data_IF_621358514577
#
_entry.id   IF_621358514577
#
_cell.length_a   1.000
_cell.length_b   1.000
_cell.length_c   1.000
_cell.angle_alpha   90.00
_cell.angle_beta   90.00
_cell.angle_gamma   90.00
#
_symmetry.space_group_name_H-M   'P 1'
#
loop_
_entity.id
_entity.type
_entity.pdbx_description
1 polymer ?
#
# COMPACT_ATOMS: atom_id res chain seq x y z
N UNK A 1 12.37 19.04 23.02
CA UNK A 1 12.72 19.97 21.53
C UNK A 1 13.75 19.90 20.82
N UNK A 2 14.71 19.46 21.52
CA UNK A 2 16.30 19.44 21.15
C UNK A 2 16.06 18.06 20.02
N UNK A 3 15.95 16.18 21.15
CA UNK A 3 15.43 15.44 19.94
C UNK A 3 14.57 15.24 19.51
N UNK A 4 13.52 16.08 19.11
CA UNK A 4 12.44 16.07 18.20
C UNK A 4 13.15 16.89 16.66
N UNK A 5 14.35 17.78 16.92
CA UNK A 5 14.41 18.70 15.92
C UNK A 5 15.48 18.08 15.20
N UNK A 6 16.72 16.91 15.84
CA UNK A 6 17.17 16.09 15.94
C UNK A 6 16.90 14.92 14.50
N UNK A 7 15.75 14.71 14.85
CA UNK A 7 14.93 13.54 14.54
C UNK A 7 14.42 13.75 13.10
N UNK A 8 13.89 15.30 13.04
CA UNK A 8 13.29 15.79 12.03
C UNK A 8 14.39 15.97 10.92
N UNK A 9 15.68 16.62 11.82
CA UNK A 9 16.60 16.75 10.97
C UNK A 9 17.59 15.69 10.00
N UNK A 10 17.60 14.39 10.98
CA UNK A 10 18.24 13.31 10.56
C UNK A 10 17.80 12.50 9.09
N UNK A 11 15.95 12.33 9.37
CA UNK A 11 14.75 12.76 8.14
C UNK A 11 15.08 13.53 6.95
N UNK A 12 15.18 14.60 7.41
CA UNK A 12 14.93 15.93 6.44
C UNK A 12 16.46 16.35 5.34
N UNK A 13 17.41 16.26 5.92
CA UNK A 13 18.61 16.36 5.32
C UNK A 13 18.71 15.19 4.51
N UNK A 14 18.64 14.26 4.50
CA UNK A 14 19.05 13.22 3.55
C UNK A 14 17.97 13.42 2.55
N UNK A 15 16.93 13.67 2.53
CA UNK A 15 15.98 13.97 1.71
C UNK A 15 16.34 15.09 0.81
N UNK A 16 16.65 16.49 1.42
CA UNK A 16 16.93 17.68 0.57
C UNK A 16 18.08 17.32 0.16
N UNK A 17 19.64 16.68 0.27
CA UNK A 17 20.22 16.65 -0.50
C UNK A 17 20.03 15.79 -1.40
N UNK A 18 19.42 14.54 -1.50
CA UNK A 18 19.18 14.13 -2.49
C UNK A 18 18.09 14.59 -3.61
N UNK A 19 17.31 15.67 -3.29
CA UNK A 19 16.13 16.62 -4.20
C UNK A 19 17.66 17.54 -4.74
N UNK A 20 18.77 18.26 -3.81
CA UNK A 20 19.41 18.76 -4.10
C UNK A 20 20.31 18.21 -5.64
N UNK A 21 20.91 16.87 -5.41
CA UNK A 21 21.23 16.25 -5.97
C UNK A 21 20.78 16.18 -7.40
N UNK A 22 19.16 15.67 -7.35
CA UNK A 22 18.41 15.13 -8.74
C UNK A 22 18.21 16.63 -9.69
N UNK A 23 18.36 17.45 -8.95
CA UNK A 23 18.45 19.03 -9.50
C UNK A 23 19.39 18.93 -10.43
N UNK A 24 20.41 18.86 -9.30
CA UNK A 24 21.96 19.55 -10.03
C UNK A 24 22.11 18.47 -11.36
N UNK A 25 21.83 17.12 -11.18
CA UNK A 25 22.39 16.26 -12.40
C UNK A 25 20.87 16.20 -13.49
N UNK A 26 19.72 16.30 -12.74
CA UNK A 26 19.01 15.73 -13.58
C UNK A 26 17.23 16.68 -14.26
N UNK A 27 17.49 18.14 -13.91
CA UNK A 27 16.91 19.28 -13.74
C UNK A 27 15.87 18.78 -13.28
N UNK A 28 15.26 17.87 -12.51
CA UNK A 28 13.95 17.43 -12.03
C UNK A 28 14.54 16.67 -10.47
N UNK A 29 13.41 17.06 -9.44
CA UNK A 29 13.15 17.13 -7.42
C UNK A 29 13.75 15.60 -7.75
N UNK A 30 12.76 14.73 -8.72
CA UNK A 30 12.76 13.30 -8.24
C UNK A 30 13.35 12.24 -9.49
N UNK A 31 14.50 12.89 -10.24
CA UNK A 31 15.17 12.10 -11.90
C UNK A 31 13.84 11.60 -12.25
N UNK A 32 12.37 12.10 -12.76
CA UNK A 32 10.88 10.81 -13.24
C UNK A 32 11.17 11.89 -14.33
N UNK A 33 11.30 12.97 -14.96
CA UNK A 33 10.71 13.33 -16.17
C UNK A 33 11.02 12.47 -17.40
N UNK A 34 12.17 12.12 -17.24
CA UNK A 34 12.99 11.43 -18.50
C UNK A 34 12.01 10.20 -18.62
N UNK A 35 11.63 9.33 -17.41
CA UNK A 35 10.96 8.23 -17.48
C UNK A 35 9.49 8.82 -17.90
N UNK A 36 8.71 9.01 -17.47
CA UNK A 36 7.43 9.77 -17.56
C UNK A 36 7.41 10.40 -19.31
N UNK A 37 8.38 11.49 -19.93
CA UNK A 37 8.30 11.17 -21.09
C UNK A 37 8.65 9.99 -21.87
N UNK A 38 9.36 9.28 -21.43
CA UNK A 38 9.30 7.88 -22.04
C UNK A 38 8.14 6.53 -22.23
N UNK A 39 7.08 6.78 -21.26
CA UNK A 39 6.13 6.36 -20.91
C UNK A 39 4.57 7.41 -21.93
N UNK A 40 5.38 8.01 -22.88
CA UNK A 40 4.50 9.51 -23.02
C UNK A 40 3.36 9.41 -21.64
N UNK A 41 3.34 9.91 -20.73
CA UNK A 41 2.30 10.61 -19.74
C UNK A 41 2.53 12.07 -19.66
N UNK A 42 1.46 12.83 -19.33
CA UNK A 42 1.45 14.10 -19.54
C UNK A 42 0.54 14.59 -18.08
N UNK A 43 1.46 15.75 -17.72
CA UNK A 43 0.51 15.89 -16.42
C UNK A 43 -0.65 16.90 -16.45
N UNK A 44 -1.84 16.58 -16.14
CA UNK A 44 -2.66 16.96 -16.15
C UNK A 44 -3.05 18.21 -15.21
N UNK A 45 -3.39 19.24 -15.82
CA UNK A 45 -3.57 20.82 -14.97
C UNK A 45 -4.84 20.16 -13.98
N UNK A 46 -4.99 21.31 -12.37
CA UNK A 46 -5.68 21.17 -11.61
C UNK A 46 -6.87 21.06 -11.89
N UNK A 47 -7.52 21.62 -12.39
CA UNK A 47 -8.65 22.15 -12.89
C UNK A 47 -9.41 20.83 -13.67
N UNK A 48 -8.54 19.84 -14.17
CA UNK A 48 -8.90 18.82 -14.68
C UNK A 48 -8.99 17.36 -14.09
N UNK A 49 -8.47 17.65 -12.81
CA UNK A 49 -8.71 16.37 -11.78
C UNK A 49 -9.99 15.69 -11.29
N UNK A 50 -11.04 16.94 -11.43
CA UNK A 50 -12.25 16.14 -10.82
C UNK A 50 -13.17 15.84 -11.93
N UNK A 51 -12.76 15.37 -12.95
CA UNK A 51 -13.67 14.16 -13.86
C UNK A 51 -12.80 12.78 -13.43
N UNK A 52 -11.39 12.58 -12.86
CA UNK A 52 -11.18 11.39 -12.72
C UNK A 52 -11.71 10.46 -12.25
N UNK A 53 -12.03 8.84 -12.91
CA UNK A 53 -13.16 8.62 -12.44
C UNK A 53 -12.93 7.66 -10.94
N UNK A 54 -11.57 7.55 -10.15
CA UNK A 54 -11.92 7.30 -9.19
C UNK A 54 -12.49 8.18 -8.08
N UNK A 55 -12.75 9.41 -8.60
CA UNK A 55 -14.20 9.86 -7.52
C UNK A 55 -15.57 9.20 -7.78
N UNK A 56 -15.75 8.37 -8.71
CA UNK A 56 -16.99 7.66 -8.67
C UNK A 56 -16.63 6.28 -7.84
N UNK A 57 -17.46 6.03 -7.85
CA UNK A 57 -18.06 4.48 -6.81
C UNK A 57 -17.20 3.08 -7.95
N UNK A 58 -17.69 3.35 -9.38
CA UNK A 58 -16.57 2.63 -9.72
C UNK A 58 -15.51 2.63 -9.68
N UNK A 59 -14.81 3.48 -9.77
CA UNK A 59 -13.37 4.04 -9.93
C UNK A 59 -12.74 3.54 -8.69
N UNK A 60 -13.53 3.68 -7.23
CA UNK A 60 -12.98 3.62 -5.93
C UNK A 60 -13.56 1.57 -6.11
N UNK A 61 -14.27 1.55 -6.41
CA UNK A 61 -14.37 -0.58 -6.24
C UNK A 61 -13.08 -1.02 -7.50
N UNK A 62 -12.39 -0.19 -8.36
CA UNK A 62 -11.41 -0.84 -8.73
C UNK A 62 -10.35 -0.81 -8.52
N UNK A 63 -9.87 0.61 -7.79
CA UNK A 63 -8.72 1.43 -7.23
C UNK A 63 -8.45 0.33 -5.90
N UNK A 64 -9.08 0.33 -5.43
CA UNK A 64 -8.97 0.16 -3.43
C UNK A 64 -8.75 -1.77 -3.34
N UNK A 65 -9.98 -2.24 -4.16
CA UNK A 65 -9.37 -4.12 -4.16
C UNK A 65 -8.18 -4.52 -4.92
N UNK A 66 -8.04 -3.64 -6.18
CA UNK A 66 -6.87 -4.13 -6.60
C UNK A 66 -5.19 -3.38 -5.63
N UNK A 67 -5.37 -2.65 -5.31
CA UNK A 67 -4.16 -1.97 -4.18
C UNK A 67 -3.93 -2.48 -3.37
N UNK A 68 -4.84 -2.85 -2.66
CA UNK A 68 -5.12 -3.88 -1.55
C UNK A 68 -4.64 -5.50 -1.92
N UNK A 69 -5.28 -5.86 -3.15
CA UNK A 69 -4.49 -7.02 -3.36
C UNK A 69 -3.15 -7.17 -3.86
N UNK A 70 -3.02 -6.19 -4.70
CA UNK A 70 -1.27 -5.98 -5.22
C UNK A 70 -0.13 -5.68 -3.95
N UNK A 71 -0.71 -5.08 -3.20
CA UNK A 71 0.21 -4.78 -1.23
C UNK A 71 0.10 -5.84 -0.63
N UNK A 72 -0.82 -6.75 -0.89
CA UNK A 72 -0.02 -8.16 0.17
C UNK A 72 0.38 -9.04 -0.61
N UNK A 73 0.11 -9.65 -2.05
CA UNK A 73 1.01 -10.38 -3.07
C UNK A 73 2.18 -9.56 -3.62
N UNK A 74 1.97 -8.44 -3.86
CA UNK A 74 3.44 -7.84 -4.75
C UNK A 74 2.34 -7.87 -6.03
N UNK A 75 3.68 -7.42 -7.40
CA UNK A 75 3.33 -7.04 -8.32
C UNK A 75 3.90 -8.24 -9.50
N UNK A 76 4.01 -9.35 -9.29
CA UNK A 76 4.87 -10.85 -9.69
C UNK A 76 4.04 -10.84 -11.46
N UNK A 77 4.76 -10.60 -12.18
CA UNK A 77 4.14 -11.14 -13.54
C UNK A 77 5.03 -11.87 -14.08
N UNK A 78 4.14 -13.30 -14.63
CA UNK A 78 4.87 -14.29 -15.35
C UNK A 78 4.24 -14.42 -16.96
N UNK A 79 4.82 -14.60 -17.87
CA UNK A 79 4.65 -14.77 -19.18
C UNK A 79 3.61 -13.47 -19.66
N UNK A 80 4.13 -12.52 -19.13
CA UNK A 80 2.87 -11.30 -19.21
C UNK A 80 1.59 -11.07 -18.83
N UNK A 81 1.70 -12.11 -16.98
CA UNK A 81 0.29 -12.14 -16.88
C UNK A 81 0.42 -11.93 -15.61
N UNK A 82 -0.15 -11.08 -14.51
CA UNK A 82 0.27 -10.93 -13.15
C UNK A 82 -0.21 -12.27 -12.33
N UNK A 83 0.39 -13.02 -11.87
CA UNK A 83 0.41 -13.61 -11.50
C UNK A 83 -0.98 -14.00 -9.75
N UNK A 84 -1.99 -14.27 -9.64
CA UNK A 84 -2.99 -13.87 -9.38
C UNK A 84 -3.97 -14.66 -8.99
N UNK A 85 -4.22 -14.60 -8.07
CA UNK A 85 -5.62 -15.95 -7.27
C UNK A 85 -7.29 -15.04 -7.18
N UNK A 86 -8.09 -15.54 -7.36
CA UNK A 86 -9.06 -14.44 -7.35
C UNK A 86 -9.58 -14.74 -5.74
N UNK A 87 -9.47 -15.74 -5.06
CA UNK A 87 -9.62 -15.60 -3.88
C UNK A 87 -9.07 -14.99 -2.73
N UNK A 88 -7.29 -15.03 -3.44
CA UNK A 88 -6.41 -14.41 -2.59
C UNK A 88 -6.78 -13.25 -2.01
N UNK A 89 -6.84 -12.81 -3.44
CA UNK A 89 -7.28 -10.90 -4.00
C UNK A 89 -8.17 -10.03 -3.24
N UNK A 90 -9.58 -11.52 -3.12
CA UNK A 90 -10.84 -11.06 -2.55
C UNK A 90 -10.20 -10.66 -0.55
N UNK A 91 -10.02 -12.25 -0.02
CA UNK A 91 -9.39 -12.22 0.88
C UNK A 91 -8.63 -11.34 1.34
N UNK A 92 -8.05 -10.41 0.79
CA UNK A 92 -7.10 -9.66 1.12
C UNK A 92 -7.58 -8.16 1.32
N UNK A 93 -7.94 -7.97 -0.28
CA UNK A 93 -8.78 -6.58 -0.25
C UNK A 93 -10.34 -6.53 1.00
N UNK A 94 -10.86 -7.46 1.07
CA UNK A 94 -12.04 -7.43 2.35
C UNK A 94 -11.26 -7.61 3.54
N UNK A 95 -10.29 -8.39 4.08
CA UNK A 95 -9.82 -8.42 5.49
C UNK A 95 -9.15 -6.85 5.78
N UNK A 96 -8.45 -5.93 4.92
CA UNK A 96 -7.73 -5.16 4.89
C UNK A 96 -8.76 -4.36 5.15
N UNK A 97 -9.94 -3.68 4.29
CA UNK A 97 -11.16 -2.73 4.70
C UNK A 97 -12.07 -3.25 5.97
N UNK A 98 -12.27 -4.64 6.09
CA UNK A 98 -12.59 -4.82 7.44
C UNK A 98 -11.83 -4.57 8.52
N UNK A 99 -10.25 -4.47 8.83
CA UNK A 99 -9.33 -4.19 9.82
C UNK A 99 -9.19 -2.92 9.79
N UNK A 100 -9.43 -2.09 8.86
CA UNK A 100 -9.32 -0.80 8.98
C UNK A 100 -10.74 -0.26 9.20
N UNK A 101 -11.48 -0.76 9.15
CA UNK A 101 -12.86 -0.04 9.93
C UNK A 101 -12.61 -0.57 11.42
N UNK A 102 -12.67 -1.59 11.01
CA UNK A 102 -12.47 -2.18 13.28
C UNK A 102 -11.34 -1.17 14.25
N UNK A 103 -10.45 -1.12 13.26
CA UNK A 103 -9.13 -0.50 14.05
C UNK A 103 -9.68 1.06 14.60
N UNK A 104 -9.95 1.58 13.33
CA UNK A 104 -10.63 3.26 13.32
C UNK A 104 -11.56 3.48 14.11
N UNK A 105 -12.57 2.37 14.51
CA UNK A 105 -13.56 2.47 15.09
C UNK A 105 -13.30 2.17 16.28
N UNK A 106 -12.39 1.36 16.85
CA UNK A 106 -12.14 0.86 18.38
C UNK A 106 -10.74 1.91 18.78
N UNK A 107 -10.36 2.65 17.51
CA UNK A 107 -9.65 4.01 18.25
C UNK A 107 -10.25 5.48 19.23
N UNK A 108 -11.46 5.24 18.81
CA UNK A 108 -12.39 5.99 19.63
C UNK A 108 -12.09 5.87 21.33
N UNK A 109 -12.10 6.77 21.99
CA UNK A 109 -11.72 6.65 23.42
C UNK A 109 -12.71 5.76 24.04
N UNK A 110 -13.96 5.85 23.95
CA UNK A 110 -15.72 4.94 24.66
C UNK A 110 -15.31 3.51 24.23
N UNK A 111 -14.27 3.29 23.38
CA UNK A 111 -14.55 2.06 23.04
C UNK A 111 -13.15 1.21 23.04
N UNK A 112 -12.30 1.30 23.93
CA UNK A 112 -11.22 1.05 24.15
C UNK A 112 -10.43 0.95 25.28
N UNK A 113 -9.71 0.38 25.51
CA UNK A 113 -8.88 0.30 26.91
C UNK A 113 -7.49 0.18 26.64
N UNK A 114 -6.92 1.13 25.77
CA UNK A 114 -5.35 0.96 25.24
C UNK A 114 -5.25 2.11 25.96
N UNK A 115 -3.61 2.29 26.22
CA UNK A 115 -2.81 3.43 26.89
C UNK A 115 -2.73 4.20 25.90
N UNK A 116 -3.06 5.62 26.18
CA UNK A 116 -2.81 6.61 25.25
C UNK A 116 -1.50 6.53 24.33
N UNK A 117 -0.07 6.03 24.79
CA UNK A 117 1.06 5.60 24.18
C UNK A 117 0.31 4.90 22.87
N UNK A 118 -0.36 3.66 23.36
CA UNK A 118 -0.95 2.70 22.07
C UNK A 118 -1.38 3.55 21.24
N UNK A 119 -2.70 4.33 21.48
CA UNK A 119 -3.66 4.97 20.88
C UNK A 119 -2.63 6.16 19.77
N UNK A 120 -2.04 6.70 20.31
CA UNK A 120 -1.09 7.67 19.54
C UNK A 120 0.00 7.22 18.34
N UNK A 121 0.14 5.80 18.89
CA UNK A 121 0.82 4.63 17.78
C UNK A 121 0.18 4.73 16.74
N UNK A 122 -0.80 3.87 17.05
CA UNK A 122 -2.06 3.24 15.82
C UNK A 122 -2.28 4.44 15.24
N UNK A 123 -2.74 5.93 15.66
CA UNK A 123 -3.34 6.70 15.24
C UNK A 123 -2.49 7.14 13.90
N UNK A 124 -0.83 7.08 14.10
CA UNK A 124 0.24 7.61 13.39
C UNK A 124 0.34 6.40 12.68
N UNK A 125 0.15 5.26 13.12
CA UNK A 125 0.42 4.52 12.23
C UNK A 125 -0.40 4.36 10.94
N UNK A 126 -2.13 4.11 11.08
CA UNK A 126 -3.17 4.64 10.49
C UNK A 126 -2.60 5.78 9.44
N UNK A 127 -2.62 6.80 9.80
CA UNK A 127 -2.48 7.89 9.43
C UNK A 127 -1.05 7.76 8.36
N UNK A 128 -0.07 7.15 8.71
CA UNK A 128 1.37 7.06 7.64
C UNK A 128 0.43 6.18 6.89
N UNK A 129 0.15 5.59 7.11
CA UNK A 129 -0.76 4.22 5.64
C UNK A 129 -1.74 5.09 4.69
N UNK A 130 -2.20 5.72 5.55
CA UNK A 130 -3.71 7.09 4.51
C UNK A 130 -2.60 8.04 3.69
N UNK A 131 -1.84 8.37 4.34
CA UNK A 131 -1.36 9.67 3.70
C UNK A 131 -0.43 8.53 2.26
N UNK A 132 0.21 8.05 2.42
CA UNK A 132 0.55 6.98 1.58
C UNK A 132 -0.38 6.52 0.62
N UNK A 133 -1.45 6.04 0.71
CA UNK A 133 -2.73 5.10 0.07
C UNK A 133 -3.18 7.09 -0.94
N UNK A 134 -3.14 8.05 -0.39
CA UNK A 134 -3.92 9.19 -0.80
C UNK A 134 -3.39 10.01 -2.06
N UNK A 135 -1.43 9.34 -1.35
CA UNK A 135 -0.56 10.23 -2.57
C UNK A 135 -0.42 9.32 -3.69
N UNK A 136 -0.52 7.87 -3.66
CA UNK A 136 -0.61 6.98 -4.60
C UNK A 136 -1.90 7.24 -5.23
N UNK A 137 -3.29 7.67 -4.75
CA UNK A 137 -4.26 8.22 -5.84
C UNK A 137 -4.06 9.47 -6.00
N UNK A 138 -3.31 10.37 -5.76
CA UNK A 138 -3.18 11.79 -6.26
C UNK A 138 -2.30 11.59 -7.02
N UNK A 139 -1.27 10.84 -7.23
CA UNK A 139 -0.31 10.27 -8.71
C UNK A 139 -1.26 9.33 -9.78
N UNK A 140 -2.07 9.54 -9.34
CA UNK A 140 -3.39 8.68 -10.46
C UNK A 140 -3.96 9.76 -11.06
N UNK A 141 -4.65 10.59 -10.23
CA UNK A 141 -5.05 11.54 -10.78
C UNK A 141 -4.22 12.59 -11.63
N UNK A 142 -3.21 12.95 -11.15
CA UNK A 142 -2.32 14.09 -11.79
C UNK A 142 -1.89 13.87 -12.86
N UNK A 143 -1.34 12.71 -13.76
CA UNK A 143 -1.30 12.39 -15.11
C UNK A 143 -2.43 11.52 -16.10
N UNK A 144 -2.31 11.81 -17.34
CA UNK A 144 -2.51 11.54 -18.36
C UNK A 144 -1.95 10.30 -18.92
N UNK A 145 -2.26 8.85 -19.10
CA UNK A 145 -1.11 7.73 -19.35
C UNK A 145 -1.16 7.88 -21.05
N UNK A 146 -1.69 8.56 -21.25
CA UNK A 146 -1.01 8.22 -22.95
C UNK A 146 -2.09 7.16 -23.23
N UNK A 147 -0.53 5.97 -24.03
CA UNK A 147 -0.58 4.98 -24.97
C UNK A 147 -0.09 3.89 -23.73
N UNK A 148 0.16 4.07 -22.63
CA UNK A 148 0.78 3.32 -21.82
C UNK A 148 0.51 1.98 -21.28
N UNK A 149 0.45 0.64 -21.06
CA UNK A 149 -0.26 -0.11 -21.16
C UNK A 149 -0.28 -0.38 -19.82
N UNK A 150 0.29 0.34 -18.54
CA UNK A 150 0.53 0.35 -17.28
C UNK A 150 0.90 1.20 -16.67
N UNK A 151 -0.10 1.89 -15.85
CA UNK A 151 -1.10 2.65 -15.80
C UNK A 151 -1.94 3.11 -17.25
N UNK A 152 -2.66 2.80 -17.75
CA UNK A 152 -3.35 3.11 -19.05
C UNK A 152 -4.56 4.22 -18.89
N UNK A 153 -5.39 4.87 -19.82
CA UNK A 153 -6.37 5.68 -19.75
C UNK A 153 -7.49 4.31 -19.28
N UNK A 154 -7.51 3.82 -19.92
CA UNK A 154 -8.78 3.16 -19.48
C UNK A 154 -9.00 2.33 -18.02
N UNK A 155 -7.48 2.68 -17.46
CA UNK A 155 -7.22 1.80 -16.41
C UNK A 155 -6.03 2.68 -15.57
N UNK A 156 -6.78 4.40 -15.29
CA UNK A 156 -5.61 5.55 -14.45
C UNK A 156 -5.39 4.98 -13.29
N UNK A 157 -5.04 4.45 -13.12
CA UNK A 157 -4.73 3.87 -11.80
C UNK A 157 -3.23 3.35 -11.26
N UNK A 158 -2.52 3.83 -10.17
CA UNK A 158 -1.40 3.18 -9.24
C UNK A 158 -2.00 2.81 -8.79
N UNK A 159 -2.27 0.84 -8.70
CA UNK A 159 -2.34 -0.01 -8.31
C UNK A 159 -1.36 -0.47 -7.46
N UNK A 160 -0.26 -0.36 -7.94
CA UNK A 160 1.25 -0.91 -7.77
C UNK A 160 1.46 -1.07 -5.94
N UNK A 161 1.15 -1.91 -5.48
CA UNK A 161 1.36 -2.02 -4.30
C UNK A 161 2.26 -1.77 -3.45
N UNK A 162 3.65 -2.23 -4.45
CA UNK A 162 4.98 -2.33 -4.46
C UNK A 162 5.45 -0.49 -3.55
N UNK A 163 4.81 0.32 -4.15
CA UNK A 163 4.80 1.72 -3.71
C UNK A 163 4.30 1.96 -2.51
N UNK A 164 3.53 1.22 -1.99
CA UNK A 164 3.40 1.91 -0.55
C UNK A 164 4.21 0.20 0.61
N UNK A 165 5.21 -0.12 0.32
CA UNK A 165 5.83 -1.24 0.78
C UNK A 165 6.55 -0.20 1.94
N UNK A 166 6.96 1.34 2.10
CA UNK A 166 7.12 1.55 3.40
C UNK A 166 6.01 1.48 4.43
N UNK A 167 4.37 1.36 4.29
CA UNK A 167 3.48 1.21 4.93
C UNK A 167 3.45 -0.05 5.75
N UNK A 168 4.26 -1.25 5.10
CA UNK A 168 3.95 -2.27 5.51
C UNK A 168 3.66 -2.44 7.19
N UNK A 169 4.65 -2.14 7.56
CA UNK A 169 5.08 -1.97 9.16
C UNK A 169 3.56 -1.29 9.72
N UNK A 170 3.64 0.12 9.66
CA UNK A 170 2.18 0.55 9.85
C UNK A 170 1.15 0.12 9.97
N UNK A 171 0.73 -0.72 8.42
CA UNK A 171 -0.13 -1.14 8.53
C UNK A 171 -0.37 -2.29 9.13
N UNK A 172 0.40 -3.41 8.97
CA UNK A 172 0.36 -4.64 9.91
C UNK A 172 0.09 -4.31 11.29
N UNK A 173 0.71 -3.46 11.92
CA UNK A 173 0.14 -2.85 13.46
C UNK A 173 -1.06 -2.46 13.58
N UNK A 174 -1.72 -1.84 12.37
CA UNK A 174 -3.03 -1.17 12.47
C UNK A 174 -4.01 -2.79 12.44
N UNK A 175 -3.24 -3.80 11.14
CA UNK A 175 -4.37 -4.61 11.26
C UNK A 175 -3.98 -5.90 11.82
N UNK A 176 -2.90 -6.08 12.70
CA UNK A 176 -2.79 -6.97 14.48
C UNK A 176 -3.61 -6.69 15.26
N UNK A 177 -3.79 -5.24 15.69
CA UNK A 177 -5.00 -4.58 16.88
C UNK A 177 -5.84 -4.98 15.98
N UNK A 178 -6.68 -4.58 15.13
CA UNK A 178 -8.15 -4.92 14.52
C UNK A 178 -8.38 -6.32 14.50
N UNK A 179 -7.40 -7.19 14.82
CA UNK A 179 -7.23 -9.08 15.11
C UNK A 179 -7.39 -9.15 15.93
N UNK A 180 -6.53 -8.51 17.31
CA UNK A 180 -6.91 -8.74 18.28
C UNK A 180 -8.52 -8.06 18.64
N UNK A 181 -8.73 -7.65 18.66
CA UNK A 181 -10.00 -6.72 18.70
C UNK A 181 -11.36 -7.54 18.26
N UNK A 182 -10.92 -7.87 17.18
CA UNK A 182 -11.75 -9.14 16.41
C UNK A 182 -11.60 -10.29 16.55
N UNK A 183 -10.70 -11.26 17.75
CA UNK A 183 -10.95 -12.01 18.84
C UNK A 183 -10.93 -12.06 20.22
N UNK A 184 -11.15 -10.68 20.42
CA UNK A 184 -11.33 -10.82 21.52
C UNK A 184 -12.42 -11.20 22.81
N UNK A 185 -13.45 -11.79 21.75
CA UNK A 185 -14.72 -12.52 21.98
C UNK A 185 -13.92 -13.81 22.46
N UNK A 186 -12.93 -14.31 21.99
CA UNK A 186 -12.75 -15.58 22.47
C UNK A 186 -11.93 -15.45 23.89
N UNK A 187 -12.00 -16.05 24.86
CA UNK A 187 -11.56 -15.99 25.92
C UNK A 187 -9.93 -16.67 26.10
N UNK A 188 -9.80 -17.79 25.32
CA UNK A 188 -8.49 -18.28 25.79
C UNK A 188 -7.55 -18.07 24.75
N UNK A 189 -6.24 -17.04 25.39
CA UNK A 189 -5.35 -17.09 24.35
C UNK A 189 -4.56 -17.88 23.29
N UNK A 190 -4.21 -18.94 24.12
CA UNK A 190 -3.83 -19.92 23.05
C UNK A 190 -4.86 -20.26 22.01
N UNK A 191 -6.04 -20.33 21.69
CA UNK A 191 -6.85 -20.01 21.13
C UNK A 191 -6.74 -18.94 19.39
N UNK A 192 -6.00 -17.74 20.57
CA UNK A 192 -6.27 -16.95 19.53
C UNK A 192 -4.56 -16.92 19.23
N UNK A 193 -3.84 -17.04 19.64
CA UNK A 193 -2.56 -17.18 19.32
C UNK A 193 -2.56 -18.29 17.82
N UNK A 194 -3.12 -19.83 18.03
CA UNK A 194 -3.64 -20.78 16.93
C UNK A 194 -3.99 -19.79 15.51
N UNK A 195 -5.29 -19.17 15.83
CA UNK A 195 -5.97 -18.55 15.29
C UNK A 195 -5.19 -17.83 14.02
N UNK A 196 -4.57 -17.08 14.88
CA UNK A 196 -3.42 -15.96 14.09
C UNK A 196 -2.24 -16.83 13.49
N UNK A 197 -1.96 -17.73 13.98
CA UNK A 197 -0.85 -18.50 13.59
C UNK A 197 -1.09 -19.17 12.17
N UNK A 198 -2.73 -19.50 12.05
CA UNK A 198 -3.22 -20.24 11.19
C UNK A 198 -3.24 -19.37 10.05
N UNK A 199 -3.72 -18.16 10.54
CA UNK A 199 -4.35 -17.29 9.09
C UNK A 199 -2.92 -16.77 8.41
N UNK A 200 -2.07 -16.70 9.13
CA UNK A 200 -0.19 -16.74 9.17
C UNK A 200 -0.35 -17.50 7.85
N UNK A 201 -0.43 -18.95 8.25
CA UNK A 201 0.31 -19.96 7.31
C UNK A 201 -0.23 -20.06 6.57
N UNK A 202 -1.94 -20.14 6.37
CA UNK A 202 -2.76 -20.31 5.29
C UNK A 202 -2.15 -19.29 4.38
N UNK A 203 -1.84 -17.78 4.82
CA UNK A 203 -1.59 -16.21 3.75
C UNK A 203 -0.17 -17.03 2.85
N UNK A 204 0.79 -17.55 3.52
CA UNK A 204 2.28 -17.86 3.30
C UNK A 204 1.98 -18.85 2.17
N UNK A 205 0.92 -20.50 2.57
CA UNK A 205 0.95 -21.01 1.60
C UNK A 205 0.74 -20.75 0.71
N UNK A 206 -0.83 -20.09 0.56
CA UNK A 206 -1.04 -19.47 -0.32
C UNK A 206 -0.46 -18.93 -1.48
N UNK A 207 0.61 -18.09 -0.65
CA UNK A 207 1.09 -16.95 -1.65
C UNK A 207 2.47 -17.94 -2.34
N UNK A 208 3.24 -19.09 -1.66
CA UNK A 208 3.67 -19.91 -2.19
C UNK A 208 3.53 -20.05 -3.69
N UNK A 209 2.26 -21.17 -3.43
CA UNK A 209 1.45 -21.68 -4.34
C UNK A 209 1.49 -20.85 -5.31
N UNK A 210 0.73 -19.40 -5.50
CA UNK A 210 0.71 -18.70 -6.94
C UNK A 210 2.12 -18.44 -6.83
N UNK A 211 3.06 -18.47 -6.38
CA UNK A 211 4.31 -17.74 -6.86
C UNK A 211 5.28 -18.74 -7.73
N UNK A 212 5.13 -20.23 -7.26
CA UNK A 212 5.67 -21.35 -7.43
C UNK A 212 6.13 -21.52 -8.96
N UNK A 213 5.01 -21.40 -9.61
CA UNK A 213 4.87 -21.31 -10.88
C UNK A 213 6.80 -20.14 -11.46
N UNK A 214 6.35 -19.45 -11.54
CA UNK A 214 7.74 -18.17 -11.54
C UNK A 214 8.73 -18.39 -10.63
N UNK A 215 9.27 -19.20 -10.10
CA UNK A 215 10.16 -19.46 -8.69
C UNK A 215 10.79 -20.79 -9.00
N UNK A 216 10.35 -21.85 -9.66
CA UNK A 216 10.55 -23.14 -10.03
C UNK A 216 11.44 -23.32 -11.63
N UNK A 217 10.88 -21.66 -12.20
CA UNK A 217 11.99 -21.68 -13.51
C UNK A 217 12.96 -21.43 -13.44
N UNK A 218 14.02 -22.51 -14.30
CA UNK A 218 15.24 -22.59 -13.87
C UNK A 218 16.16 -21.46 -14.41
N UNK A 219 15.29 -20.62 -15.45
CA UNK A 219 15.56 -19.57 -16.46
C UNK A 219 15.18 -18.15 -15.26
N UNK A 220 14.21 -17.88 -14.39
CA UNK A 220 13.88 -16.30 -13.73
C UNK A 220 15.26 -16.31 -12.71
N UNK A 221 16.03 -15.58 -13.24
CA UNK A 221 17.09 -14.61 -12.56
C UNK A 221 16.74 -13.59 -12.16
N UNK A 222 15.34 -13.04 -12.47
CA UNK A 222 14.88 -11.63 -12.43
C UNK A 222 14.18 -11.35 -11.09
N UNK A 223 14.12 -12.31 -10.54
CA UNK A 223 13.32 -12.39 -9.00
C UNK A 223 14.36 -13.20 -7.40
N UNK A 224 15.58 -12.99 -8.39
CA UNK A 224 16.57 -13.90 -7.14
C UNK A 224 17.22 -12.45 -6.52
#
# INVERSE_FOLDING_TARGET
MVSLAILIGSAAVPIALWFAWNVHTFGDLTASNSKIDFLGWTRKPVSNWWPHPIFTLNGVKEFWPQLMASFWRGELIWHGKRLAFKANDTFYWISSTLAIGVAVFSLFPRLTKLTEFQRESLWLAFSTFAVLVVFVALLSIAFDFGLCPYPSREHPYFISGRLLSAAAVPFFLVYSYALDRALSWIPRAGTRMILCGALALFIVVSQCAVDWSAFSSRYNFFHL
#
